data_IF_720975005625
#
_entry.id   IF_720975005625
#
_cell.length_a   1.000
_cell.length_b   1.000
_cell.length_c   1.000
_cell.angle_alpha   90.00
_cell.angle_beta   90.00
_cell.angle_gamma   90.00
#
_symmetry.space_group_name_H-M   'P 1'
#
loop_
_entity.id
_entity.type
_entity.pdbx_description
1 polymer ?
#
# COMPACT_ATOMS: atom_id res chain seq x y z
N UNK A 1 63.58 -28.18 20.85
CA UNK A 1 62.84 -27.64 20.07
C UNK A 1 62.85 -27.11 18.71
N UNK A 2 61.63 -28.26 17.77
CA UNK A 2 61.59 -27.81 16.86
C UNK A 2 61.53 -26.95 15.79
N UNK A 3 62.24 -26.60 14.73
CA UNK A 3 62.23 -25.28 13.79
C UNK A 3 61.09 -25.30 13.48
N UNK A 4 59.94 -24.32 13.94
CA UNK A 4 58.85 -24.14 13.88
C UNK A 4 59.26 -23.53 12.00
N UNK A 5 59.16 -24.63 10.86
CA UNK A 5 59.53 -24.44 9.41
C UNK A 5 58.24 -23.79 9.13
N UNK A 6 57.97 -22.25 8.84
CA UNK A 6 56.71 -21.64 8.53
C UNK A 6 56.34 -22.03 6.89
N UNK A 7 54.65 -22.09 6.91
CA UNK A 7 54.17 -22.79 6.00
C UNK A 7 54.09 -21.98 4.83
N UNK A 8 54.59 -22.11 3.50
CA UNK A 8 54.27 -21.89 2.16
C UNK A 8 53.02 -21.74 1.32
N UNK A 9 51.89 -20.33 1.89
CA UNK A 9 50.91 -20.56 1.44
C UNK A 9 50.82 -19.17 -0.14
N UNK A 10 49.97 -20.18 -1.32
CA UNK A 10 50.11 -19.55 -2.11
C UNK A 10 51.02 -19.27 -2.97
N UNK A 11 52.09 -19.84 -2.63
CA UNK A 11 53.72 -19.84 -3.32
C UNK A 11 53.93 -18.85 -2.74
N UNK A 12 53.77 -17.64 -2.29
CA UNK A 12 54.11 -15.88 -2.03
C UNK A 12 53.84 -15.69 -0.58
N UNK A 13 53.56 -16.23 0.07
CA UNK A 13 53.49 -15.97 1.59
C UNK A 13 54.21 -16.79 2.45
N UNK A 14 55.12 -16.75 3.34
CA UNK A 14 55.42 -17.84 4.65
C UNK A 14 54.90 -17.25 6.18
N UNK A 15 54.42 -18.29 6.29
CA UNK A 15 53.42 -18.03 7.61
C UNK A 15 53.54 -18.83 8.90
N UNK A 16 53.92 -18.13 10.27
CA UNK A 16 54.37 -18.75 10.74
C UNK A 16 53.30 -18.67 12.24
N UNK A 17 53.28 -19.63 13.16
CA UNK A 17 52.18 -20.05 14.06
C UNK A 17 52.31 -19.10 14.65
N UNK A 18 52.97 -18.12 14.93
CA UNK A 18 53.02 -16.82 15.95
C UNK A 18 53.25 -15.51 15.46
N UNK A 19 52.09 -15.78 13.76
CA UNK A 19 51.98 -14.41 13.43
C UNK A 19 52.88 -14.04 12.32
N UNK A 20 54.16 -14.12 12.50
CA UNK A 20 54.52 -13.75 11.67
C UNK A 20 54.58 -14.26 10.10
N UNK A 21 54.49 -12.98 9.30
CA UNK A 21 54.28 -13.46 7.84
C UNK A 21 55.05 -12.97 7.11
N UNK A 22 56.08 -13.79 6.14
CA UNK A 22 57.21 -13.07 5.19
C UNK A 22 56.55 -13.38 3.92
N UNK A 23 57.08 -12.31 2.51
CA UNK A 23 56.74 -12.53 1.40
C UNK A 23 57.63 -12.75 0.32
N UNK A 24 57.47 -13.48 -0.29
CA UNK A 24 58.55 -13.67 -1.71
C UNK A 24 58.61 -11.97 -2.77
N UNK A 25 59.57 -12.49 -2.53
CA UNK A 25 59.86 -10.97 -3.72
C UNK A 25 61.15 -11.79 -4.77
N UNK A 26 61.06 -11.98 -5.83
CA UNK A 26 61.64 -12.75 -6.00
C UNK A 26 62.84 -13.67 -6.21
N UNK A 27 61.92 -14.43 -5.31
CA UNK A 27 63.27 -15.95 -4.54
C UNK A 27 63.45 -15.55 -3.29
N UNK A 28 63.65 -14.47 -2.65
CA UNK A 28 63.96 -13.74 -1.27
C UNK A 28 62.55 -13.92 -0.75
N UNK A 29 62.70 -13.88 0.67
CA UNK A 29 61.75 -14.12 1.28
C UNK A 29 61.88 -12.90 2.64
N UNK A 30 61.10 -11.80 2.83
CA UNK A 30 61.30 -10.55 3.64
C UNK A 30 60.07 -10.54 4.15
N UNK A 31 60.17 -10.23 5.93
CA UNK A 31 59.17 -9.82 6.30
C UNK A 31 58.21 -9.09 5.93
N UNK A 32 56.94 -9.30 6.12
CA UNK A 32 55.92 -8.43 5.40
C UNK A 32 55.27 -7.96 6.55
N UNK A 33 55.04 -6.58 5.82
CA UNK A 33 54.52 -5.01 6.59
C UNK A 33 53.15 -5.38 6.48
N UNK A 34 52.29 -5.36 8.03
CA UNK A 34 50.93 -5.93 7.92
C UNK A 34 50.59 -3.73 7.58
N UNK A 35 49.29 -3.94 7.07
CA UNK A 35 48.69 -2.25 6.92
C UNK A 35 47.39 -2.95 7.25
N UNK A 36 46.64 -2.31 8.43
CA UNK A 36 45.44 -1.67 9.16
C UNK A 36 44.90 -1.26 7.85
N UNK A 37 43.88 -2.09 7.24
CA UNK A 37 42.65 -1.22 6.31
C UNK A 37 41.63 -0.97 7.16
N UNK A 38 41.07 0.56 7.23
CA UNK A 38 39.86 1.28 7.58
C UNK A 38 38.83 0.73 7.03
N UNK A 39 37.79 0.73 8.18
CA UNK A 39 36.64 -0.01 7.62
C UNK A 39 35.43 0.83 6.99
N UNK A 40 35.12 0.15 5.60
CA UNK A 40 34.39 1.00 4.70
C UNK A 40 32.91 0.58 4.47
N UNK A 41 31.98 0.81 4.14
CA UNK A 41 30.32 0.77 4.36
C UNK A 41 30.13 -0.55 3.71
N UNK A 42 31.23 -1.67 3.50
CA UNK A 42 31.19 -3.20 2.48
C UNK A 42 32.21 -3.77 3.27
N UNK A 43 33.41 -3.52 4.41
CA UNK A 43 34.20 -4.16 4.81
C UNK A 43 34.50 -3.60 5.84
N UNK A 44 34.85 -4.85 7.35
CA UNK A 44 35.21 -4.46 8.12
C UNK A 44 36.75 -3.89 8.33
N UNK A 45 37.18 -3.41 9.08
CA UNK A 45 38.52 -3.80 9.53
C UNK A 45 39.09 -4.43 9.74
N UNK A 46 40.16 -4.62 9.25
CA UNK A 46 41.30 -5.67 9.52
C UNK A 46 43.00 -5.50 9.05
N UNK A 47 44.09 -6.32 9.08
CA UNK A 47 45.18 -6.71 8.86
C UNK A 47 45.50 -7.27 7.78
N UNK A 48 46.40 -6.45 6.42
CA UNK A 48 46.48 -7.01 5.46
C UNK A 48 47.88 -7.08 4.97
N UNK A 49 48.19 -7.86 4.01
CA UNK A 49 49.71 -7.77 3.66
C UNK A 49 49.60 -7.81 2.41
N UNK A 50 50.52 -7.40 1.44
CA UNK A 50 50.83 -7.42 0.33
C UNK A 50 52.21 -7.80 -0.53
N UNK A 51 52.21 -8.46 -1.28
CA UNK A 51 53.70 -8.74 -2.64
C UNK A 51 53.01 -8.38 -3.98
N UNK A 52 54.31 -8.21 -4.71
CA UNK A 52 54.69 -8.65 -6.19
C UNK A 52 55.21 -10.15 -6.36
N UNK A 53 54.62 -10.34 -7.34
CA UNK A 53 55.19 -11.90 -7.79
C UNK A 53 54.77 -11.97 -9.03
N UNK A 54 55.88 -12.43 -9.66
CA UNK A 54 55.89 -12.70 -11.72
C UNK A 54 55.20 -11.42 -12.48
N UNK A 55 55.50 -10.38 -11.71
CA UNK A 55 54.43 -8.95 -12.31
C UNK A 55 52.82 -8.98 -11.82
N UNK A 56 52.55 -10.15 -10.48
CA UNK A 56 51.52 -9.79 -10.61
C UNK A 56 51.27 -9.27 -9.10
N UNK A 57 50.18 -8.87 -8.28
CA UNK A 57 49.90 -8.12 -7.03
C UNK A 57 49.25 -9.42 -6.40
N UNK A 58 49.71 -9.43 -4.83
CA UNK A 58 49.52 -10.43 -4.08
C UNK A 58 48.38 -9.65 -3.24
N UNK A 59 47.39 -9.79 -2.72
CA UNK A 59 47.12 -9.25 -1.51
C UNK A 59 46.24 -9.86 -0.67
N UNK A 60 46.01 -10.59 0.77
CA UNK A 60 45.68 -11.10 1.29
C UNK A 60 45.46 -10.47 2.62
N UNK A 61 44.13 -11.23 3.36
CA UNK A 61 43.99 -10.63 4.88
C UNK A 61 44.76 -11.50 5.33
N UNK A 62 45.56 -10.49 7.09
CA UNK A 62 46.67 -12.21 7.62
C UNK A 62 45.73 -12.95 8.43
N UNK A 63 44.37 -13.01 9.01
CA UNK A 63 43.86 -14.20 9.31
C UNK A 63 43.23 -14.82 8.27
N UNK A 64 43.21 -14.78 6.95
CA UNK A 64 43.11 -15.71 5.93
C UNK A 64 44.23 -16.67 5.41
N UNK A 65 45.42 -15.79 5.54
CA UNK A 65 46.87 -16.86 5.81
C UNK A 65 46.60 -17.25 7.04
N UNK A 66 46.72 -16.98 8.01
CA UNK A 66 46.75 -17.64 9.15
C UNK A 66 46.22 -18.99 8.93
N UNK A 67 44.54 -18.55 8.59
CA UNK A 67 43.94 -19.75 8.67
C UNK A 67 43.84 -20.79 7.95
N UNK A 68 44.69 -20.28 6.21
CA UNK A 68 44.95 -21.44 5.16
C UNK A 68 46.25 -22.02 5.98
N UNK A 69 47.55 -21.88 6.37
CA UNK A 69 48.35 -22.57 6.84
C UNK A 69 47.99 -23.17 8.32
N UNK A 70 47.42 -22.96 9.30
CA UNK A 70 47.41 -23.48 10.35
C UNK A 70 45.80 -24.13 11.06
N UNK A 71 44.76 -23.85 10.15
CA UNK A 71 43.80 -24.32 10.71
C UNK A 71 42.51 -25.34 9.56
N UNK A 72 42.77 -26.75 9.99
CA UNK A 72 42.15 -27.56 8.73
C UNK A 72 40.57 -27.32 8.23
N UNK A 73 40.12 -27.18 6.83
CA UNK A 73 39.08 -26.74 6.02
C UNK A 73 38.45 -27.94 5.79
N UNK A 74 38.45 -29.11 5.99
CA UNK A 74 37.89 -30.33 5.03
C UNK A 74 36.41 -30.10 4.56
N UNK A 75 35.90 -29.14 5.09
CA UNK A 75 34.01 -28.64 4.15
C UNK A 75 34.23 -27.63 3.27
N UNK A 76 35.65 -27.09 3.12
CA UNK A 76 35.63 -26.21 1.94
C UNK A 76 35.22 -25.08 2.40
N UNK A 77 35.25 -24.38 3.36
CA UNK A 77 34.49 -23.24 4.02
C UNK A 77 34.74 -22.23 3.73
N UNK A 78 34.67 -21.21 3.33
CA UNK A 78 34.87 -19.82 2.32
C UNK A 78 34.94 -19.05 3.11
N UNK A 79 34.76 -18.68 4.74
CA UNK A 79 34.96 -17.71 5.30
C UNK A 79 35.63 -17.98 6.60
N UNK A 80 36.55 -17.07 6.76
CA UNK A 80 37.12 -17.32 8.02
C UNK A 80 36.52 -16.09 9.25
N UNK A 81 36.11 -16.38 10.54
CA UNK A 81 35.57 -15.35 11.82
C UNK A 81 35.96 -15.51 13.23
N UNK A 82 36.57 -14.09 13.22
CA UNK A 82 36.85 -14.26 14.49
C UNK A 82 35.72 -14.72 15.73
N UNK A 83 36.26 -15.26 16.80
CA UNK A 83 35.23 -15.88 17.27
C UNK A 83 34.93 -14.23 18.42
N UNK A 84 35.60 -13.82 18.49
CA UNK A 84 35.52 -12.85 20.01
C UNK A 84 34.92 -11.87 19.27
N UNK A 85 34.73 -11.64 17.63
CA UNK A 85 34.63 -10.32 17.06
C UNK A 85 34.83 -9.08 16.74
N UNK A 86 36.36 -9.27 17.22
CA UNK A 86 37.35 -8.25 16.94
C UNK A 86 38.22 -8.81 15.52
N UNK A 87 37.99 -7.84 14.51
CA UNK A 87 38.36 -8.66 13.55
C UNK A 87 39.84 -7.89 13.35
N UNK A 88 40.59 -7.50 14.74
CA UNK A 88 42.27 -7.20 14.45
C UNK A 88 42.95 -8.59 15.32
N UNK A 89 42.15 -9.37 16.10
CA UNK A 89 42.49 -10.32 16.87
C UNK A 89 42.81 -11.26 15.98
N UNK A 90 44.06 -11.85 15.67
CA UNK A 90 44.40 -13.17 14.25
C UNK A 90 44.98 -13.79 15.43
N UNK A 91 44.90 -14.14 16.71
CA UNK A 91 45.20 -15.40 17.16
C UNK A 91 44.45 -16.40 16.57
N UNK A 92 45.27 -17.78 16.16
CA UNK A 92 44.86 -19.20 15.72
C UNK A 92 43.71 -19.54 16.67
N UNK A 93 43.52 -19.46 17.96
CA UNK A 93 42.58 -19.98 18.53
C UNK A 93 41.11 -19.05 18.70
N UNK A 94 41.27 -18.04 18.02
CA UNK A 94 40.36 -16.99 17.68
C UNK A 94 39.75 -16.84 16.62
N UNK A 95 40.41 -17.88 15.62
CA UNK A 95 39.82 -18.08 14.34
C UNK A 95 39.00 -19.29 13.84
N UNK A 96 37.93 -18.86 13.18
CA UNK A 96 37.17 -20.15 12.21
C UNK A 96 36.85 -20.50 11.13
N UNK A 97 37.16 -21.49 10.86
CA UNK A 97 36.10 -21.78 9.13
C UNK A 97 34.67 -21.39 9.35
N UNK A 98 33.84 -21.04 8.27
CA UNK A 98 32.61 -21.30 8.32
C UNK A 98 32.04 -20.76 7.40
N UNK A 99 30.49 -21.16 7.41
CA UNK A 99 29.83 -20.48 5.85
C UNK A 99 29.53 -19.05 6.39
N UNK A 100 28.45 -18.56 5.21
CA UNK A 100 28.11 -17.34 5.35
C UNK A 100 26.84 -17.10 6.44
N UNK A 101 25.94 -18.12 6.04
CA UNK A 101 24.86 -18.62 7.44
C UNK A 101 25.32 -19.09 8.20
N UNK A 102 26.65 -20.01 9.03
CA UNK A 102 26.79 -19.87 10.08
C UNK A 102 27.80 -18.34 10.31
N UNK A 103 28.52 -17.28 9.61
CA UNK A 103 28.51 -16.38 10.29
C UNK A 103 27.80 -15.87 10.73
N UNK A 104 26.45 -15.39 9.93
CA UNK A 104 24.98 -14.87 10.15
C UNK A 104 24.95 -15.23 11.39
N UNK A 105 24.22 -16.45 11.68
CA UNK A 105 23.68 -17.29 13.19
C UNK A 105 25.01 -16.93 14.32
N UNK A 106 26.42 -17.16 14.08
CA UNK A 106 26.78 -16.86 15.19
C UNK A 106 26.91 -15.13 15.62
N UNK A 107 26.90 -13.96 14.25
CA UNK A 107 26.58 -12.81 14.87
C UNK A 107 25.25 -12.46 15.74
N UNK A 108 24.07 -13.28 15.01
CA UNK A 108 22.60 -13.22 16.08
C UNK A 108 23.13 -13.53 17.34
N UNK A 109 23.73 -14.84 17.83
CA UNK A 109 23.37 -15.35 18.74
C UNK A 109 24.57 -14.81 20.16
N UNK A 110 25.62 -13.53 19.72
CA UNK A 110 26.20 -13.22 20.01
C UNK A 110 26.06 -11.64 20.24
N UNK A 111 24.28 -11.67 19.87
CA UNK A 111 23.72 -10.03 19.88
C UNK A 111 24.55 -9.10 19.37
N UNK A 112 25.50 -9.36 18.17
CA UNK A 112 25.73 -8.11 17.11
C UNK A 112 25.01 -8.17 15.35
N UNK A 113 23.61 -8.75 15.76
CA UNK A 113 22.93 -8.69 14.65
C UNK A 113 22.03 -7.60 14.57
N UNK A 114 21.97 -6.90 13.74
CA UNK A 114 21.08 -5.61 13.33
C UNK A 114 19.31 -6.35 13.41
N UNK A 115 18.94 -6.34 14.83
CA UNK A 115 17.45 -6.50 15.08
C UNK A 115 17.34 -5.29 15.93
N UNK A 116 15.57 -5.32 16.14
CA UNK A 116 14.76 -4.49 17.01
C UNK A 116 15.70 -4.64 18.48
N UNK A 117 15.84 -5.39 18.41
CA UNK A 117 16.47 -5.52 20.53
C UNK A 117 17.97 -4.52 20.19
N UNK A 118 18.44 -4.71 19.71
CA UNK A 118 20.07 -4.21 19.53
C UNK A 118 19.94 -2.73 18.94
N UNK A 119 19.12 -2.93 17.81
CA UNK A 119 19.33 -1.10 17.02
C UNK A 119 18.19 -0.47 17.07
N UNK A 120 16.89 -1.12 17.65
CA UNK A 120 15.60 -0.23 17.80
C UNK A 120 16.02 0.15 18.53
N UNK A 121 14.89 2.14 18.40
CA UNK A 121 15.03 3.09 18.56
C UNK A 121 13.19 3.16 19.12
N UNK A 122 12.81 3.76 20.48
CA UNK A 122 11.41 3.99 20.50
C UNK A 122 10.82 5.01 18.86
N UNK A 123 9.68 4.47 18.67
CA UNK A 123 8.81 5.34 17.67
C UNK A 123 8.46 6.54 18.29
N UNK A 124 8.69 7.42 17.32
CA UNK A 124 8.13 8.64 18.23
C UNK A 124 6.87 8.85 18.56
N UNK A 125 5.96 8.47 17.71
CA UNK A 125 3.98 8.21 17.66
C UNK A 125 3.85 7.44 18.67
N UNK A 126 3.91 5.94 19.17
CA UNK A 126 3.69 5.21 20.13
C UNK A 126 4.72 4.91 20.75
N UNK A 127 6.24 4.99 21.17
CA UNK A 127 6.86 4.47 21.80
C UNK A 127 7.91 2.95 21.58
N UNK A 128 7.04 2.42 20.98
CA UNK A 128 7.15 0.80 20.92
C UNK A 128 8.88 1.19 19.87
N UNK A 129 9.70 0.10 19.86
CA UNK A 129 10.31 -0.11 19.49
C UNK A 129 9.90 -0.40 17.98
N UNK A 130 11.32 0.48 16.77
CA UNK A 130 11.53 0.21 15.72
C UNK A 130 12.92 0.66 15.15
N UNK A 131 12.92 -0.25 13.40
CA UNK A 131 14.21 -0.14 12.82
C UNK A 131 14.12 1.20 11.78
N UNK A 132 13.11 1.73 11.84
CA UNK A 132 12.48 3.04 10.71
C UNK A 132 13.58 4.22 11.23
N UNK A 133 14.51 4.46 9.74
CA UNK A 133 15.21 5.59 9.73
C UNK A 133 14.58 6.90 10.37
N UNK A 134 13.41 7.03 10.10
CA UNK A 134 12.67 8.40 10.00
C UNK A 134 11.67 8.46 11.32
N UNK A 135 12.00 7.33 12.56
CA UNK A 135 11.44 7.17 13.84
C UNK A 135 10.20 6.94 13.79
N UNK A 136 9.53 6.67 12.76
CA UNK A 136 8.04 6.18 12.82
C UNK A 136 7.58 4.44 12.38
N UNK A 137 7.02 3.83 13.59
CA UNK A 137 7.14 2.18 12.91
C UNK A 137 5.97 1.82 11.77
N UNK A 138 6.33 1.18 11.03
CA UNK A 138 5.54 0.38 10.27
C UNK A 138 4.04 0.86 10.99
N UNK A 139 3.06 -0.16 11.89
CA UNK A 139 2.01 0.28 12.52
C UNK A 139 1.17 1.58 12.38
N UNK A 140 2.46 2.50 13.22
CA UNK A 140 1.77 3.87 13.17
C UNK A 140 1.45 4.63 11.73
N UNK A 141 2.57 4.41 10.81
CA UNK A 141 2.40 4.71 9.49
C UNK A 141 1.01 4.11 8.43
N UNK A 142 1.04 2.55 9.32
CA UNK A 142 -0.51 1.86 8.56
C UNK A 142 -1.55 3.19 8.93
N UNK A 143 -1.49 3.45 10.06
CA UNK A 143 -2.16 3.73 10.63
C UNK A 143 -2.65 5.06 9.80
N UNK A 144 -2.13 6.36 9.79
CA UNK A 144 -1.83 7.18 9.06
C UNK A 144 -2.08 7.54 7.70
N UNK A 145 -2.24 6.17 6.93
CA UNK A 145 -2.59 5.53 5.86
C UNK A 145 -4.09 5.47 5.59
N UNK A 146 -4.65 4.92 6.60
CA UNK A 146 -5.65 4.33 7.00
C UNK A 146 -6.89 5.54 7.86
N UNK A 147 -6.02 6.16 8.27
CA UNK A 147 -7.22 7.77 8.83
C UNK A 147 -6.99 8.55 7.31
N UNK A 148 -6.06 8.79 6.56
CA UNK A 148 -6.08 9.50 5.24
C UNK A 148 -7.23 9.32 4.09
N UNK A 149 -7.51 7.95 4.00
CA UNK A 149 -8.41 7.32 3.52
C UNK A 149 -10.00 7.48 4.24
N UNK A 150 -9.88 7.28 5.25
CA UNK A 150 -11.17 7.25 6.04
C UNK A 150 -11.55 8.93 5.28
N UNK A 151 -10.37 9.90 5.87
CA UNK A 151 -11.02 11.44 5.25
C UNK A 151 -11.31 11.67 4.07
N UNK A 152 -10.54 11.15 3.03
CA UNK A 152 -11.01 10.91 1.42
C UNK A 152 -12.29 10.84 1.59
N UNK A 153 -12.66 9.36 1.80
CA UNK A 153 -13.92 8.70 2.27
C UNK A 153 -15.14 9.64 2.04
N UNK A 154 -14.98 10.33 3.55
CA UNK A 154 -15.60 11.10 4.03
C UNK A 154 -16.17 12.58 3.05
N UNK A 155 -14.62 13.08 2.91
CA UNK A 155 -14.66 13.90 1.99
C UNK A 155 -16.00 13.45 0.40
N UNK A 156 -15.44 12.37 -0.09
CA UNK A 156 -16.10 12.18 -1.23
C UNK A 156 -17.78 11.54 -0.96
N UNK A 157 -18.21 11.81 -0.11
CA UNK A 157 -19.31 11.29 0.36
C UNK A 157 -19.75 12.52 0.43
N UNK A 158 -19.72 13.46 1.09
CA UNK A 158 -20.33 14.48 1.26
C UNK A 158 -20.03 15.19 0.22
N UNK A 159 -19.68 15.16 -0.99
CA UNK A 159 -19.22 16.28 -2.24
C UNK A 159 -20.58 15.28 -2.96
N UNK A 160 -20.80 14.06 -2.93
CA UNK A 160 -21.86 13.55 -3.77
C UNK A 160 -23.41 13.97 -3.19
N UNK A 161 -23.53 14.40 -1.88
CA UNK A 161 -24.80 14.34 -1.10
C UNK A 161 -24.99 15.84 -1.02
N UNK A 162 -23.97 16.55 -1.69
CA UNK A 162 -23.87 18.14 -0.99
C UNK A 162 -25.17 19.01 -2.00
N UNK A 163 -25.39 18.35 -3.12
CA UNK A 163 -26.45 18.79 -3.68
C UNK A 163 -28.17 18.40 -3.52
N UNK A 164 -28.00 17.89 -2.53
CA UNK A 164 -29.29 17.22 -2.02
C UNK A 164 -30.27 17.77 -1.41
N UNK A 165 -31.46 18.28 -1.60
CA UNK A 165 -32.62 18.80 -0.83
C UNK A 165 -32.94 18.02 -0.36
N UNK A 166 -33.40 18.26 1.30
CA UNK A 166 -33.70 16.93 2.52
C UNK A 166 -35.40 17.88 1.97
N UNK A 167 -35.84 18.57 1.64
CA UNK A 167 -37.07 18.58 1.61
C UNK A 167 -38.18 17.55 0.26
N UNK A 168 -37.53 16.99 -0.10
CA UNK A 168 -38.18 15.41 -1.17
C UNK A 168 -37.82 14.69 -1.27
N UNK A 169 -36.91 13.93 0.02
CA UNK A 169 -36.82 12.88 0.93
C UNK A 169 -37.95 12.59 1.96
N UNK A 170 -37.60 11.28 1.63
CA UNK A 170 -38.56 10.46 3.10
C UNK A 170 -37.77 10.47 4.29
N UNK A 171 -38.34 9.85 4.95
CA UNK A 171 -37.37 9.71 6.28
C UNK A 171 -36.36 8.66 6.56
N UNK A 172 -36.30 7.23 5.90
CA UNK A 172 -35.41 6.61 5.33
C UNK A 172 -34.48 7.25 4.66
N UNK A 173 -34.88 8.11 3.48
CA UNK A 173 -33.40 8.66 2.51
C UNK A 173 -32.87 9.42 3.21
N UNK A 174 -33.53 10.73 4.43
CA UNK A 174 -32.67 11.41 4.96
C UNK A 174 -32.04 11.08 6.32
N UNK A 175 -32.02 9.67 6.64
CA UNK A 175 -31.67 8.52 7.37
C UNK A 175 -30.06 8.25 6.35
N UNK A 176 -30.10 7.97 5.41
CA UNK A 176 -29.14 7.61 4.44
C UNK A 176 -28.30 8.55 4.42
N UNK A 177 -28.98 9.34 3.54
CA UNK A 177 -28.34 10.70 3.52
C UNK A 177 -27.15 11.17 4.52
N UNK A 178 -27.56 12.02 5.47
CA UNK A 178 -27.04 12.17 6.51
C UNK A 178 -25.92 10.80 7.45
N UNK A 179 -25.95 9.85 7.77
CA UNK A 179 -25.12 8.68 7.70
C UNK A 179 -24.16 8.62 6.34
N UNK A 180 -24.31 8.77 5.65
CA UNK A 180 -23.73 8.87 4.03
C UNK A 180 -22.31 9.56 4.30
N UNK A 181 -22.74 11.29 4.12
CA UNK A 181 -22.47 12.26 4.46
C UNK A 181 -21.46 12.61 5.66
N UNK A 182 -21.95 11.52 6.73
CA UNK A 182 -20.84 11.35 7.94
C UNK A 182 -19.56 10.80 7.63
N UNK A 183 -19.34 9.77 6.57
CA UNK A 183 -18.65 9.03 6.07
C UNK A 183 -18.97 7.82 6.17
N UNK A 184 -20.00 6.93 7.11
CA UNK A 184 -20.65 5.56 7.48
C UNK A 184 -20.60 5.12 5.97
N UNK A 185 -20.62 3.80 6.09
CA UNK A 185 -20.28 2.97 4.98
C UNK A 185 -21.42 2.24 4.62
N UNK A 186 -22.06 1.37 2.89
CA UNK A 186 -23.44 1.01 2.87
C UNK A 186 -23.62 -0.56 3.75
N UNK A 187 -22.41 -0.80 4.21
CA UNK A 187 -22.72 -2.02 5.09
C UNK A 187 -23.82 -1.12 6.82
N UNK A 188 -23.04 -0.27 7.05
CA UNK A 188 -23.06 0.29 8.44
C UNK A 188 -24.38 1.05 8.14
N UNK A 189 -24.80 1.51 7.51
CA UNK A 189 -26.01 2.48 6.90
C UNK A 189 -27.29 1.14 7.13
N UNK A 190 -26.39 -0.06 6.30
CA UNK A 190 -27.88 -1.11 6.48
C UNK A 190 -28.35 -1.64 7.61
N UNK A 191 -27.07 -1.76 8.56
CA UNK A 191 -27.18 -2.58 9.66
C UNK A 191 -28.33 -1.33 10.78
N UNK A 192 -28.20 -0.12 10.35
CA UNK A 192 -28.76 0.52 11.34
C UNK A 192 -30.42 0.50 10.73
N UNK A 193 -30.50 0.86 9.26
CA UNK A 193 -31.72 0.66 9.13
C UNK A 193 -32.51 -0.66 9.24
N UNK A 194 -31.98 -1.72 9.40
CA UNK A 194 -32.35 -3.11 9.38
C UNK A 194 -32.47 -4.03 7.97
N UNK A 195 -31.77 -3.13 7.05
CA UNK A 195 -31.68 -3.90 5.68
C UNK A 195 -30.28 -4.18 4.79
N UNK A 196 -30.34 -4.80 3.77
CA UNK A 196 -29.24 -5.07 3.35
C UNK A 196 -28.27 -4.17 2.47
N UNK A 197 -26.99 -4.34 2.42
CA UNK A 197 -26.37 -2.82 1.79
C UNK A 197 -26.27 -2.96 0.23
N UNK A 198 -27.15 -3.62 -0.47
CA UNK A 198 -27.50 -3.53 -1.66
C UNK A 198 -29.14 -2.79 -1.67
N UNK A 199 -29.98 -2.70 -0.72
CA UNK A 199 -30.91 -1.61 -0.11
C UNK A 199 -30.79 -0.84 -0.35
N UNK A 200 -29.59 -0.17 0.75
CA UNK A 200 -29.48 0.98 1.05
C UNK A 200 -28.65 1.95 -0.68
N UNK A 201 -27.73 0.89 -1.63
CA UNK A 201 -27.68 1.67 -2.56
C UNK A 201 -28.77 1.92 -3.50
N UNK A 202 -29.90 1.33 -3.76
CA UNK A 202 -30.67 1.40 -4.36
C UNK A 202 -31.18 2.95 -3.87
N UNK A 203 -31.62 3.00 -2.52
CA UNK A 203 -31.98 3.97 -2.37
C UNK A 203 -31.06 5.55 -2.90
N UNK A 204 -29.27 5.16 -2.38
CA UNK A 204 -29.07 6.35 -2.59
C UNK A 204 -28.43 6.46 -4.14
N UNK A 205 -28.85 5.42 -5.17
CA UNK A 205 -28.80 5.66 -6.51
C UNK A 205 -30.02 6.64 -7.15
N UNK A 206 -31.42 5.95 -6.09
CA UNK A 206 -32.66 6.64 -6.42
C UNK A 206 -32.43 8.11 -6.34
N UNK A 207 -31.83 8.73 -5.32
CA UNK A 207 -31.60 9.78 -4.33
C UNK A 207 -30.84 10.91 -5.52
N UNK A 208 -29.18 10.16 -5.67
CA UNK A 208 -28.79 10.93 -6.50
C UNK A 208 -29.08 10.88 -8.08
N UNK A 209 -29.79 10.01 -8.74
CA UNK A 209 -30.17 10.15 -9.66
C UNK A 209 -31.48 11.43 -9.67
N UNK A 210 -32.37 11.85 -9.09
CA UNK A 210 -32.99 12.47 -8.57
C UNK A 210 -32.87 14.29 -8.90
N UNK A 211 -31.48 14.15 -7.92
CA UNK A 211 -30.68 15.46 -8.17
C UNK A 211 -30.19 15.87 -9.05
N UNK A 212 -29.76 14.99 -9.96
CA UNK A 212 -29.36 14.62 -11.69
C UNK A 212 -30.15 15.09 -12.42
N UNK A 213 -31.46 14.06 -12.27
CA UNK A 213 -32.21 14.66 -13.01
C UNK A 213 -33.02 16.67 -13.19
N UNK A 214 -33.44 16.51 -12.03
CA UNK A 214 -34.02 18.06 -11.12
C UNK A 214 -33.24 19.38 -11.81
N UNK A 215 -31.16 19.09 -11.36
CA UNK A 215 -30.42 19.88 -12.09
C UNK A 215 -30.76 19.96 -14.08
N UNK A 216 -30.50 19.24 -14.73
CA UNK A 216 -30.37 18.58 -16.10
C UNK A 216 -32.20 19.36 -16.52
N UNK A 217 -33.14 19.36 -15.60
CA UNK A 217 -34.10 19.61 -16.62
C UNK A 217 -34.58 21.33 -16.42
N UNK A 218 -33.41 22.06 -15.12
CA UNK A 218 -33.77 23.19 -14.68
C UNK A 218 -33.20 23.56 -15.70
N UNK A 219 -31.82 23.29 -15.49
CA UNK A 219 -30.83 23.98 -17.31
C UNK A 219 -31.42 23.67 -19.15
N UNK A 220 -32.35 22.68 -18.92
CA UNK A 220 -32.54 22.46 -19.92
C UNK A 220 -33.57 23.17 -20.87
N UNK A 221 -35.15 23.22 -19.41
CA UNK A 221 -36.26 23.55 -19.72
C UNK A 221 -36.84 24.97 -18.73
N UNK A 222 -36.11 25.41 -18.36
CA UNK A 222 -36.06 27.09 -17.50
C UNK A 222 -37.27 26.98 -16.66
N UNK A 223 -38.23 28.09 -17.28
CA UNK A 223 -39.48 28.25 -16.90
C UNK A 223 -40.39 27.24 -17.62
N UNK A 224 -40.10 26.85 -18.82
CA UNK A 224 -40.96 26.33 -19.88
C UNK A 224 -42.19 25.70 -18.92
N UNK A 225 -43.14 25.84 -19.72
CA UNK A 225 -44.71 25.08 -19.53
C UNK A 225 -44.12 23.56 -19.99
N UNK A 226 -44.96 22.77 -19.03
CA UNK A 226 -44.75 21.21 -19.53
C UNK A 226 -45.38 20.51 -19.56
N UNK A 227 -45.93 19.68 -20.52
CA UNK A 227 -47.48 18.97 -20.76
C UNK A 227 -46.95 17.12 -20.34
N UNK A 228 -48.10 16.48 -20.37
CA UNK A 228 -47.93 15.33 -20.31
C UNK A 228 -46.81 14.49 -21.59
N UNK A 229 -47.43 14.91 -22.82
CA UNK A 229 -46.29 15.14 -23.62
C UNK A 229 -44.65 15.09 -24.12
N UNK A 230 -44.19 15.92 -22.88
CA UNK A 230 -43.05 16.60 -22.79
C UNK A 230 -42.45 15.04 -22.02
N UNK A 231 -42.92 14.49 -21.21
CA UNK A 231 -41.97 13.30 -20.32
C UNK A 231 -41.29 12.68 -21.10
N UNK A 232 -41.55 12.04 -22.56
CA UNK A 232 -40.21 11.26 -23.30
C UNK A 232 -39.24 12.58 -23.56
N UNK A 233 -39.07 13.39 -23.55
CA UNK A 233 -37.93 14.33 -23.98
C UNK A 233 -37.17 14.62 -22.85
N UNK A 234 -38.07 14.75 -21.80
CA UNK A 234 -37.53 14.90 -19.84
C UNK A 234 -36.65 13.63 -19.77
N UNK A 235 -37.23 12.45 -19.95
CA UNK A 235 -36.51 11.41 -19.40
C UNK A 235 -35.71 10.85 -20.34
N UNK A 236 -35.28 11.31 -22.02
CA UNK A 236 -33.92 11.18 -23.00
C UNK A 236 -33.57 12.42 -22.53
N UNK A 237 -33.43 13.49 -22.47
CA UNK A 237 -32.40 14.66 -22.25
C UNK A 237 -31.76 14.49 -20.56
N UNK A 238 -32.35 13.60 -19.81
CA UNK A 238 -31.50 13.32 -18.41
C UNK A 238 -31.00 11.98 -18.87
N UNK A 239 -31.57 11.67 -19.95
CA UNK A 239 -30.39 10.23 -20.06
C UNK A 239 -31.28 9.08 -19.20
N UNK A 240 -32.12 9.14 -18.88
CA UNK A 240 -32.57 7.74 -17.77
C UNK A 240 -33.36 6.41 -18.98
N UNK A 241 -32.98 5.43 -18.46
CA UNK A 241 -33.31 4.26 -19.39
C UNK A 241 -35.06 4.17 -18.57
N UNK A 242 -36.25 3.35 -19.24
CA UNK A 242 -37.59 3.13 -19.99
C UNK A 242 -37.58 2.36 -18.29
N UNK A 243 -36.84 1.37 -18.22
CA UNK A 243 -37.17 0.26 -17.42
C UNK A 243 -36.54 1.31 -16.06
N UNK A 244 -35.83 2.12 -15.77
CA UNK A 244 -35.63 2.84 -14.41
C UNK A 244 -36.62 3.65 -14.51
N UNK A 245 -37.23 4.63 -15.22
CA UNK A 245 -38.21 5.43 -14.76
C UNK A 245 -39.62 4.82 -14.28
N UNK A 246 -39.99 3.80 -15.10
CA UNK A 246 -41.00 3.10 -14.78
C UNK A 246 -40.76 2.28 -13.64
N UNK A 247 -39.91 1.69 -12.86
CA UNK A 247 -39.43 1.44 -11.51
C UNK A 247 -39.78 2.32 -10.61
N UNK A 248 -39.24 4.00 -11.05
CA UNK A 248 -39.44 4.62 -9.78
C UNK A 248 -40.88 5.01 -9.79
N UNK A 249 -42.20 4.66 -10.67
CA UNK A 249 -42.90 5.48 -10.80
C UNK A 249 -43.83 4.01 -10.56
N UNK A 250 -43.10 3.09 -9.93
CA UNK A 250 -43.94 1.19 -9.69
C UNK A 250 -44.69 0.92 -10.81
N UNK A 251 -44.19 0.98 -11.54
CA UNK A 251 -44.57 -0.07 -13.22
C UNK A 251 -43.58 -0.69 -13.72
N UNK A 252 -44.13 -1.79 -13.96
CA UNK A 252 -43.22 -2.73 -14.61
C UNK A 252 -42.46 -2.06 -16.35
N UNK A 253 -41.57 -2.42 -16.97
CA UNK A 253 -41.23 -1.22 -17.85
C UNK A 253 -41.85 -1.51 -19.27
N UNK A 254 -42.77 -2.70 -19.65
CA UNK A 254 -43.79 -3.25 -20.96
C UNK A 254 -44.93 -2.11 -20.53
N UNK A 255 -45.53 -2.04 -19.56
CA UNK A 255 -46.85 -1.03 -19.38
C UNK A 255 -46.19 0.64 -19.45
N UNK A 256 -44.77 0.80 -18.57
CA UNK A 256 -43.94 2.06 -19.11
C UNK A 256 -43.81 2.29 -20.46
N UNK A 257 -43.47 1.28 -21.21
CA UNK A 257 -43.02 1.31 -23.03
C UNK A 257 -44.48 2.26 -23.81
N UNK A 258 -45.65 1.33 -23.56
CA UNK A 258 -46.98 1.41 -24.05
C UNK A 258 -47.49 2.89 -23.62
N UNK A 259 -47.39 3.07 -21.76
CA UNK A 259 -47.55 4.89 -21.86
C UNK A 259 -46.51 5.75 -22.65
N UNK A 260 -45.87 5.35 -22.39
CA UNK A 260 -44.49 7.04 -22.96
C UNK A 260 -45.19 6.74 -24.85
N UNK A 261 -45.66 5.77 -25.34
CA UNK A 261 -46.21 6.41 -26.32
C UNK A 261 -47.50 6.96 -26.96
N UNK A 262 -48.10 6.66 -25.69
CA UNK A 262 -49.66 7.66 -25.54
C UNK A 262 -49.76 8.16 -23.90
N UNK A 263 -48.80 8.97 -23.73
CA UNK A 263 -48.82 10.35 -22.48
C UNK A 263 -50.35 10.16 -21.92
N UNK A 264 -51.44 10.46 -22.77
CA UNK A 264 -52.81 10.21 -21.78
C UNK A 264 -52.91 8.91 -21.04
N UNK A 265 -52.46 8.15 -21.15
CA UNK A 265 -52.36 6.69 -20.45
C UNK A 265 -51.99 6.81 -19.15
N UNK A 266 -51.08 7.89 -18.51
CA UNK A 266 -50.65 7.78 -17.57
C UNK A 266 -52.04 8.27 -16.37
N UNK A 267 -51.61 7.80 -15.48
CA UNK A 267 -52.94 8.00 -14.17
C UNK A 267 -52.10 8.84 -13.33
N UNK A 268 -53.24 10.39 -12.64
CA UNK A 268 -52.51 11.32 -11.90
C UNK A 268 -51.85 10.97 -11.21
N UNK A 269 -51.71 9.61 -10.14
CA UNK A 269 -50.50 9.37 -9.46
C UNK A 269 -49.40 9.31 -10.03
N UNK A 270 -49.50 8.80 -11.26
CA UNK A 270 -48.15 8.45 -11.88
C UNK A 270 -47.65 9.98 -12.41
N UNK A 271 -48.55 10.59 -12.54
CA UNK A 271 -47.44 12.15 -13.61
C UNK A 271 -47.21 12.92 -12.29
N UNK A 272 -47.82 12.60 -11.02
CA UNK A 272 -47.41 12.99 -9.97
C UNK A 272 -45.62 12.57 -9.49
N UNK A 273 -45.49 11.27 -9.48
CA UNK A 273 -44.35 10.60 -9.27
C UNK A 273 -43.30 11.27 -10.07
N UNK A 274 -43.70 11.24 -11.24
CA UNK A 274 -42.68 11.92 -12.56
C UNK A 274 -42.47 13.44 -12.50
N UNK A 275 -43.54 14.06 -12.01
CA UNK A 275 -43.70 15.10 -11.43
C UNK A 275 -42.23 15.70 -10.41
N UNK A 276 -42.98 14.80 -9.45
CA UNK A 276 -41.56 14.39 -7.69
C UNK A 276 -40.66 14.72 -8.30
N UNK A 277 -40.37 13.55 -9.09
CA UNK A 277 -39.11 13.11 -9.56
C UNK A 277 -38.28 13.89 -10.24
N UNK A 278 -38.78 14.52 -11.26
CA UNK A 278 -38.02 15.52 -12.71
C UNK A 278 -38.01 16.79 -11.73
N UNK A 279 -38.93 17.38 -10.73
CA UNK A 279 -38.99 18.89 -10.03
C UNK A 279 -39.64 19.74 -10.72
N UNK A 280 -40.54 19.26 -11.65
CA UNK A 280 -41.79 19.85 -12.73
C UNK A 280 -43.11 19.74 -12.25
N UNK A 281 -43.58 20.84 -12.43
CA UNK A 281 -45.22 20.34 -12.43
C UNK A 281 -45.77 20.22 -14.21
N UNK A 282 -46.85 19.49 -14.79
CA UNK A 282 -47.42 19.19 -15.61
C UNK A 282 -48.60 19.98 -15.64
N UNK A 283 -48.66 20.49 -16.80
CA UNK A 283 -50.35 21.01 -17.16
C UNK A 283 -50.67 19.93 -17.49
N UNK A 284 -51.50 19.59 -16.76
CA UNK A 284 -52.86 18.85 -17.30
C UNK A 284 -53.96 18.76 -17.95
N UNK A 285 -53.88 19.29 -19.21
CA UNK A 285 -55.19 19.23 -20.20
C UNK A 285 -56.35 18.63 -19.40
N UNK A 286 -57.50 19.01 -18.85
CA UNK A 286 -58.56 18.60 -18.53
C UNK A 286 -59.48 18.97 -20.20
N UNK A 287 -59.68 17.95 -20.61
CA UNK A 287 -60.63 17.96 -21.77
C UNK A 287 -61.97 17.63 -20.61
N UNK A 288 -62.49 19.26 -20.82
CA UNK A 288 -64.18 19.34 -20.29
C UNK A 288 -64.36 18.46 -21.94
N UNK A 289 -65.30 17.47 -21.54
CA UNK A 289 -66.16 17.28 -22.21
C UNK A 289 -67.28 18.22 -22.49
N UNK A 290 -66.66 18.70 -23.91
CA UNK A 290 -68.33 19.70 -24.75
C UNK A 290 -69.22 18.31 -25.19
N UNK A 291 -69.86 17.49 -24.20
CA UNK A 291 -70.86 16.70 -24.64
C UNK A 291 -72.25 17.50 -24.00
N UNK A 292 -73.13 17.91 -24.73
CA UNK A 292 -74.49 18.28 -24.14
C UNK A 292 -74.64 19.61 -24.06
N UNK A 293 -75.38 20.96 -25.03
CA UNK A 293 -76.17 20.84 -26.29
C UNK A 293 -75.69 21.47 -27.40
#
# INVERSE_FOLDING_TARGET
MEKDDGVIVREVFKVYKDGNIYRNINGTWEKAKFYKIRPTKRSTERYQVNTYYNGKQYVAGVSRLLAEAFIPNPENKSMVFHKDGNTLNDDLDNLAWVTASERLRNVYKQGRGHTLENNGHPCIECGEKTLAKDGVCTNCKKLYEKEEALIEHKRKSLSRFSEVDYSDLDEIEEIIVNMRKEGSTLAEVGHELGVTRERVRQYEEKILTQVMAKKIVKESFGKKILTIHDIVELREKVGIKKSKLARLISLDPTSYINKENKPQNFTIKQIIKISNFFGVKFEIYQKRDNENE
#
